data_IF_122948208886
#
_entry.id   IF_122948208886
#
_cell.length_a   1.000
_cell.length_b   1.000
_cell.length_c   1.000
_cell.angle_alpha   90.00
_cell.angle_beta   90.00
_cell.angle_gamma   90.00
#
_symmetry.space_group_name_H-M   'P 1'
#
loop_
_entity.id
_entity.type
_entity.pdbx_description
1 polymer ?
#
# COMPACT_ATOMS: atom_id res chain seq x y z
N UNK A 1 21.39 -4.63 -43.17
CA UNK A 1 19.81 -5.01 -42.67
C UNK A 1 19.09 -3.93 -41.38
N UNK A 2 18.08 -3.35 -41.88
CA UNK A 2 17.61 -2.06 -40.55
C UNK A 2 16.55 -3.50 -40.13
N UNK A 3 16.23 -3.54 -38.71
CA UNK A 3 15.74 -4.11 -37.58
C UNK A 3 14.71 -3.37 -36.88
N UNK A 4 13.57 -4.16 -36.58
CA UNK A 4 12.81 -3.59 -35.09
C UNK A 4 13.24 -4.67 -33.43
N UNK A 5 14.17 -3.52 -33.11
CA UNK A 5 14.16 -4.55 -31.60
C UNK A 5 12.84 -3.69 -30.37
N UNK A 6 13.17 -4.33 -29.36
CA UNK A 6 12.16 -3.90 -28.29
C UNK A 6 13.12 -3.28 -27.27
N UNK A 7 12.36 -2.39 -26.57
CA UNK A 7 13.31 -1.94 -25.44
C UNK A 7 12.60 -1.78 -23.96
N UNK A 8 13.01 -2.34 -23.14
CA UNK A 8 12.62 -2.19 -21.54
C UNK A 8 10.58 -2.52 -21.76
N UNK A 9 10.15 -2.06 -21.77
CA UNK A 9 8.37 -1.64 -21.21
C UNK A 9 7.75 -1.44 -22.70
N UNK A 10 8.05 -2.71 -23.87
CA UNK A 10 7.40 -2.36 -25.12
C UNK A 10 7.65 -1.48 -25.77
N UNK A 11 9.00 -0.49 -26.01
CA UNK A 11 9.24 0.43 -26.74
C UNK A 11 9.38 -0.36 -28.04
N UNK A 12 8.95 -0.08 -29.51
CA UNK A 12 9.63 -0.37 -30.54
C UNK A 12 10.60 0.60 -31.39
N UNK A 13 11.76 -0.05 -30.84
CA UNK A 13 13.22 0.61 -32.10
C UNK A 13 12.71 0.06 -33.54
N UNK A 14 12.51 1.91 -34.13
CA UNK A 14 12.71 1.31 -35.94
C UNK A 14 14.03 1.66 -36.12
N UNK A 15 14.44 0.87 -37.07
CA UNK A 15 15.57 0.73 -37.81
C UNK A 15 17.07 0.54 -36.97
N UNK A 16 17.43 -0.33 -36.10
CA UNK A 16 18.19 -0.85 -35.59
C UNK A 16 18.57 -1.94 -36.32
N UNK A 17 20.48 -1.59 -36.14
CA UNK A 17 21.54 -2.17 -36.91
C UNK A 17 21.69 -3.51 -36.29
N UNK A 18 20.44 -4.86 -37.50
CA UNK A 18 20.55 -6.00 -36.90
C UNK A 18 21.36 -6.52 -37.64
N UNK A 19 22.85 -7.28 -36.98
CA UNK A 19 23.74 -8.00 -37.62
C UNK A 19 23.32 -9.13 -37.08
N UNK A 20 22.75 -10.03 -38.35
CA UNK A 20 21.80 -11.68 -37.99
C UNK A 20 23.06 -12.74 -37.00
N UNK A 21 24.53 -12.21 -37.27
CA UNK A 21 25.30 -12.98 -36.03
C UNK A 21 25.69 -12.53 -35.03
N UNK A 22 24.99 -11.76 -34.18
CA UNK A 22 25.47 -10.92 -33.11
C UNK A 22 24.02 -11.13 -32.48
N UNK A 23 24.59 -11.76 -30.85
CA UNK A 23 23.56 -12.02 -29.90
C UNK A 23 22.99 -10.85 -29.21
N UNK A 24 23.21 -9.59 -29.94
CA UNK A 24 23.06 -8.20 -29.75
C UNK A 24 22.65 -7.48 -31.02
N UNK A 25 21.67 -6.59 -30.71
CA UNK A 25 21.41 -5.61 -31.30
C UNK A 25 22.07 -4.19 -31.09
N UNK A 26 22.60 -3.66 -31.87
CA UNK A 26 23.44 -2.69 -31.99
C UNK A 26 22.19 -1.23 -32.17
N UNK A 27 22.23 -0.19 -31.19
CA UNK A 27 21.12 0.68 -31.27
C UNK A 27 22.37 2.24 -31.35
N UNK A 28 21.79 2.82 -32.52
CA UNK A 28 22.55 4.13 -32.41
C UNK A 28 22.04 5.02 -31.74
N UNK A 29 23.06 5.93 -30.48
CA UNK A 29 22.20 6.65 -29.74
C UNK A 29 21.63 7.98 -30.34
N UNK A 30 22.17 8.62 -31.23
CA UNK A 30 21.46 9.90 -32.09
C UNK A 30 20.43 9.40 -32.62
N UNK A 31 20.10 8.31 -33.38
CA UNK A 31 18.78 8.05 -33.73
C UNK A 31 17.63 7.50 -32.25
N UNK A 32 18.31 6.70 -30.95
CA UNK A 32 17.59 6.68 -30.00
C UNK A 32 17.25 8.13 -29.63
N UNK A 33 18.10 8.89 -29.13
CA UNK A 33 17.67 9.87 -28.72
C UNK A 33 16.48 10.79 -29.58
N UNK A 34 16.57 11.17 -30.61
CA UNK A 34 15.79 11.57 -31.59
C UNK A 34 14.30 10.93 -31.68
N UNK A 35 14.71 9.70 -31.66
CA UNK A 35 13.33 8.88 -31.88
C UNK A 35 12.49 9.33 -30.56
N UNK A 36 13.04 8.62 -29.35
CA UNK A 36 12.23 9.50 -28.27
C UNK A 36 12.75 10.31 -27.51
N UNK A 37 12.73 11.10 -27.79
CA UNK A 37 12.73 12.71 -27.45
C UNK A 37 13.55 12.47 -26.23
N UNK A 38 14.58 12.23 -25.83
CA UNK A 38 15.63 11.67 -24.73
C UNK A 38 16.64 11.70 -24.81
N UNK A 39 17.38 12.64 -23.53
CA UNK A 39 18.79 12.22 -23.01
C UNK A 39 19.08 11.08 -22.66
N UNK A 40 20.74 10.95 -23.24
CA UNK A 40 21.46 9.51 -22.54
C UNK A 40 22.40 9.95 -21.58
N UNK A 41 22.73 9.95 -20.39
CA UNK A 41 24.16 10.02 -19.60
C UNK A 41 24.60 8.70 -19.59
N UNK A 42 25.88 8.97 -19.34
CA UNK A 42 26.82 7.68 -19.55
C UNK A 42 27.52 7.76 -18.43
N UNK A 43 27.57 6.87 -17.55
CA UNK A 43 28.65 6.42 -15.93
C UNK A 43 29.43 5.79 -16.13
N UNK A 44 30.73 5.54 -15.22
CA UNK A 44 31.32 4.67 -15.12
C UNK A 44 30.78 3.28 -15.61
N UNK A 45 29.50 2.78 -14.52
CA UNK A 45 29.10 1.79 -14.62
C UNK A 45 28.22 1.22 -15.38
N UNK A 46 27.69 2.05 -15.80
CA UNK A 46 26.59 1.67 -17.00
C UNK A 46 25.46 3.57 -17.09
N UNK A 47 24.71 3.07 -17.93
CA UNK A 47 24.20 4.52 -18.76
C UNK A 47 22.51 4.64 -18.41
N UNK A 48 21.90 5.69 -18.19
CA UNK A 48 20.59 6.73 -17.96
C UNK A 48 19.73 6.85 -19.45
N UNK A 49 18.86 6.33 -19.83
CA UNK A 49 17.54 7.00 -20.27
C UNK A 49 16.77 8.38 -20.17
N UNK A 50 16.54 9.01 -20.10
CA UNK A 50 15.80 9.76 -19.43
C UNK A 50 15.14 10.55 -20.74
N UNK A 51 13.93 10.67 -20.20
CA UNK A 51 12.61 11.27 -21.10
C UNK A 51 12.59 12.63 -21.05
N UNK A 52 13.49 13.70 -22.04
CA UNK A 52 12.94 14.81 -21.78
C UNK A 52 12.00 16.21 -21.62
N UNK A 53 11.05 15.16 -22.22
CA UNK A 53 9.11 15.99 -21.91
C UNK A 53 8.78 15.92 -20.33
N UNK A 54 9.20 14.38 -19.78
CA UNK A 54 8.42 14.16 -18.18
C UNK A 54 9.52 13.91 -17.37
N UNK A 55 10.63 14.04 -17.70
CA UNK A 55 11.83 14.12 -17.25
C UNK A 55 12.12 12.19 -15.93
N UNK A 56 11.08 11.66 -16.58
CA UNK A 56 11.40 10.11 -15.88
C UNK A 56 12.14 9.34 -16.72
N UNK A 57 13.04 8.97 -16.01
CA UNK A 57 14.09 7.14 -16.54
C UNK A 57 13.10 6.67 -17.21
N UNK A 58 13.25 6.66 -18.52
CA UNK A 58 12.37 5.31 -19.45
C UNK A 58 13.28 4.22 -20.10
N UNK A 59 14.88 4.02 -19.05
CA UNK A 59 15.61 2.87 -19.51
C UNK A 59 17.05 3.21 -18.57
N UNK A 60 17.76 1.83 -18.44
CA UNK A 60 18.89 2.04 -17.89
C UNK A 60 19.81 1.10 -18.19
N UNK A 61 21.07 1.29 -18.29
CA UNK A 61 21.99 0.40 -19.04
C UNK A 61 22.95 -0.18 -18.32
N UNK A 62 23.31 -1.48 -18.20
CA UNK A 62 24.78 -1.72 -17.98
C UNK A 62 26.13 -2.08 -18.43
N UNK A 63 27.25 -1.57 -18.05
CA UNK A 63 28.57 -1.91 -18.47
C UNK A 63 28.86 -3.39 -18.56
N UNK A 64 28.89 -3.74 -19.22
CA UNK A 64 29.78 -5.15 -20.02
C UNK A 64 30.38 -5.22 -20.50
N UNK A 65 32.31 -5.54 -20.02
CA UNK A 65 33.64 -5.34 -20.72
C UNK A 65 33.57 -3.57 -21.00
N UNK A 66 33.55 -2.91 -22.78
CA UNK A 66 33.68 -1.82 -22.51
C UNK A 66 32.40 -0.97 -23.68
N UNK A 67 31.11 -2.18 -23.36
CA UNK A 67 30.18 -2.13 -23.91
C UNK A 67 28.56 -1.76 -22.59
N UNK A 68 28.00 -0.79 -23.32
CA UNK A 68 26.59 -0.58 -22.60
C UNK A 68 25.58 -1.21 -22.96
N UNK A 69 24.99 -2.65 -22.52
CA UNK A 69 23.81 -3.32 -22.16
C UNK A 69 22.36 -2.93 -21.45
N UNK A 70 21.60 -2.86 -22.49
CA UNK A 70 20.22 -2.76 -22.37
C UNK A 70 19.42 -3.78 -21.91
N UNK A 71 19.32 -4.69 -20.90
CA UNK A 71 18.39 -5.88 -20.92
C UNK A 71 17.10 -5.50 -21.04
N UNK A 72 16.53 -6.36 -22.16
CA UNK A 72 15.26 -6.41 -21.85
C UNK A 72 14.45 -6.92 -20.74
N UNK A 73 14.19 -6.35 -19.86
CA UNK A 73 13.31 -6.78 -18.62
C UNK A 73 12.24 -7.99 -19.07
N UNK A 74 12.80 -8.95 -19.40
CA UNK A 74 12.03 -10.57 -19.62
C UNK A 74 11.15 -9.69 -17.84
N UNK A 75 9.74 -10.53 -18.74
CA UNK A 75 9.18 -9.77 -17.46
C UNK A 75 9.46 -9.85 -15.69
N UNK A 76 9.89 -9.03 -15.40
CA UNK A 76 10.13 -8.95 -13.80
C UNK A 76 9.33 -9.88 -13.67
N UNK A 77 9.62 -11.33 -13.12
CA UNK A 77 9.21 -12.35 -12.32
C UNK A 77 8.72 -11.49 -11.29
N UNK A 78 8.03 -10.70 -10.79
CA UNK A 78 7.54 -9.81 -9.39
C UNK A 78 6.79 -10.90 -8.92
N UNK A 79 8.09 -11.79 -8.06
CA UNK A 79 7.61 -12.13 -6.50
C UNK A 79 6.69 -11.07 -6.41
N UNK A 80 5.50 -10.72 -6.66
CA UNK A 80 4.88 -10.45 -5.29
C UNK A 80 4.75 -11.72 -4.66
N UNK A 81 5.44 -11.66 -3.56
CA UNK A 81 5.06 -12.65 -2.59
C UNK A 81 3.30 -12.12 -2.06
N UNK A 82 2.61 -13.57 -2.65
CA UNK A 82 1.35 -13.30 -1.95
C UNK A 82 1.28 -13.40 -0.37
N UNK A 83 1.75 -12.60 0.51
CA UNK A 83 1.39 -12.51 1.56
C UNK A 83 -0.16 -12.53 2.18
N UNK A 84 -0.51 -13.70 1.72
CA UNK A 84 -2.07 -13.78 2.37
C UNK A 84 -2.01 -13.18 3.54
N UNK A 85 -2.69 -12.87 4.02
CA UNK A 85 -3.11 -11.70 5.27
C UNK A 85 -4.51 -12.55 5.58
N UNK A 86 -4.07 -12.83 7.22
CA UNK A 86 -5.42 -13.72 7.92
C UNK A 86 -6.28 -12.24 8.25
N UNK A 87 -7.97 -13.30 7.59
CA UNK A 87 -9.02 -12.12 7.97
C UNK A 87 -8.67 -11.56 9.30
N UNK A 88 -8.74 -12.06 10.48
CA UNK A 88 -8.74 -12.12 11.71
C UNK A 88 -7.45 -10.63 12.55
N UNK A 89 -6.55 -11.19 11.86
CA UNK A 89 -5.18 -9.62 12.12
C UNK A 89 -5.91 -8.34 11.48
N UNK A 90 -5.92 -8.48 10.17
CA UNK A 90 -6.51 -7.05 9.59
C UNK A 90 -7.65 -6.82 9.98
N UNK A 91 -8.83 -7.73 10.45
CA UNK A 91 -9.82 -7.20 11.39
C UNK A 91 -9.62 -6.03 12.77
N UNK A 92 -8.30 -7.06 13.50
CA UNK A 92 -8.26 -6.25 14.88
C UNK A 92 -7.26 -5.47 14.32
N UNK A 93 -6.66 -4.71 13.43
CA UNK A 93 -5.74 -3.94 13.14
C UNK A 93 -6.21 -2.77 13.05
N UNK A 94 -7.48 -2.66 12.09
CA UNK A 94 -8.59 -1.39 11.48
C UNK A 94 -9.16 -1.33 12.28
N UNK A 95 -9.82 -1.28 13.61
CA UNK A 95 -10.63 -1.42 14.33
C UNK A 95 -11.49 -2.06 14.96
N UNK A 96 -11.38 -3.23 14.38
CA UNK A 96 -12.85 -4.20 14.30
C UNK A 96 -13.99 -4.23 13.38
N UNK A 97 -13.55 -3.52 12.03
CA UNK A 97 -14.32 -3.46 10.64
C UNK A 97 -14.66 -4.97 10.35
N UNK A 98 -15.89 -4.82 10.21
CA UNK A 98 -16.98 -6.10 9.78
C UNK A 98 -16.16 -7.18 8.00
N UNK A 99 -16.10 -8.10 8.34
CA UNK A 99 -15.08 -8.92 7.62
C UNK A 99 -15.68 -9.15 6.06
N UNK A 100 -17.48 -7.98 5.93
CA UNK A 100 -17.74 -8.28 4.29
C UNK A 100 -17.26 -7.05 4.45
N UNK A 101 -17.05 -5.59 5.14
CA UNK A 101 -16.42 -4.22 4.68
C UNK A 101 -14.86 -4.47 4.52
N UNK A 102 -14.05 -5.35 5.47
CA UNK A 102 -13.47 -5.63 5.10
C UNK A 102 -12.49 -5.97 3.17
N UNK A 103 -13.54 -7.30 2.76
CA UNK A 103 -13.65 -7.61 1.26
C UNK A 103 -13.72 -6.82 0.36
N UNK A 104 -14.55 -5.63 0.82
CA UNK A 104 -15.18 -4.25 0.04
C UNK A 104 -13.88 -3.47 -0.45
N UNK A 105 -12.82 -3.30 0.52
CA UNK A 105 -11.84 -2.20 0.82
C UNK A 105 -10.65 -3.28 0.03
N UNK A 106 -10.10 -4.51 0.38
CA UNK A 106 -9.37 -4.89 0.09
C UNK A 106 -9.13 -5.75 -1.41
N UNK A 107 -10.32 -6.57 -1.49
CA UNK A 107 -10.96 -7.19 -2.48
C UNK A 107 -10.33 -8.65 -1.84
N UNK A 108 -10.83 -9.69 -2.50
CA UNK A 108 -10.80 -11.10 -1.92
C UNK A 108 -9.59 -11.94 -2.08
N UNK A 109 -8.48 -11.19 -3.07
CA UNK A 109 -6.95 -11.45 -3.46
C UNK A 109 -6.01 -11.63 -2.19
N UNK A 110 -6.42 -10.79 -1.25
CA UNK A 110 -5.36 -10.63 -0.29
C UNK A 110 -5.74 -11.92 1.10
N UNK A 111 -6.74 -12.23 1.06
CA UNK A 111 -7.26 -13.35 2.05
C UNK A 111 -7.05 -14.61 1.80
N UNK A 112 -6.50 -15.16 3.08
CA UNK A 112 -6.36 -17.12 3.13
C UNK A 112 -7.70 -17.11 3.49
N UNK A 113 -8.59 -18.06 2.63
CA UNK A 113 -10.32 -17.98 3.09
C UNK A 113 -10.25 -19.56 4.08
N UNK A 114 -9.66 -20.02 4.50
CA UNK A 114 -9.12 -21.85 3.98
C UNK A 114 -10.12 -22.51 6.11
N UNK A 115 -10.27 -20.93 6.36
CA UNK A 115 -10.97 -21.02 7.98
C UNK A 115 -11.91 -20.79 8.05
N UNK A 116 -12.60 -21.29 9.07
CA UNK A 116 -14.03 -20.43 9.24
C UNK A 116 -13.70 -19.76 10.43
N UNK A 117 -14.07 -18.35 10.32
CA UNK A 117 -13.92 -17.08 11.16
C UNK A 117 -14.09 -17.42 12.32
N UNK A 118 -13.51 -17.33 13.28
CA UNK A 118 -13.79 -17.27 14.79
C UNK A 118 -14.65 -16.12 14.62
N UNK A 119 -15.52 -15.97 15.58
CA UNK A 119 -16.21 -14.67 16.39
C UNK A 119 -14.85 -13.68 17.31
N UNK A 120 -14.59 -12.75 16.79
CA UNK A 120 -13.86 -11.54 17.43
C UNK A 120 -14.35 -11.71 18.71
N UNK A 121 -13.42 -11.53 20.28
CA UNK A 121 -14.02 -11.50 21.46
C UNK A 121 -13.95 -10.06 21.76
N UNK A 122 -13.66 -9.26 21.15
CA UNK A 122 -13.61 -7.38 21.16
C UNK A 122 -14.66 -7.10 20.93
N UNK A 123 -15.27 -7.37 19.85
CA UNK A 123 -16.03 -7.02 19.15
C UNK A 123 -17.87 -7.72 20.03
N UNK A 124 -17.84 -9.43 20.40
CA UNK A 124 -19.06 -9.66 20.95
C UNK A 124 -18.69 -8.83 22.21
N UNK A 125 -18.10 -8.65 23.42
CA UNK A 125 -17.85 -8.00 24.50
C UNK A 125 -18.13 -6.43 24.32
N UNK A 126 -17.78 -5.87 23.03
CA UNK A 126 -18.15 -4.14 22.64
C UNK A 126 -20.05 -4.54 22.16
N UNK A 127 -20.73 -5.60 21.66
CA UNK A 127 -21.77 -5.37 21.18
C UNK A 127 -22.96 -5.71 22.25
N UNK A 128 -22.25 -6.43 23.69
CA UNK A 128 -23.11 -6.75 24.45
C UNK A 128 -23.64 -5.83 25.00
N UNK A 129 -24.29 -5.02 24.94
CA UNK A 129 -25.27 -3.95 25.36
C UNK A 129 -25.88 -4.73 27.17
N UNK A 130 -25.42 -3.39 27.80
CA UNK A 130 -26.30 -4.15 29.19
C UNK A 130 -27.88 -4.49 28.67
N UNK A 131 -28.21 -5.57 29.78
CA UNK A 131 -30.21 -5.68 29.33
C UNK A 131 -30.67 -4.63 29.88
N UNK A 132 -31.84 -4.33 29.76
CA UNK A 132 -32.48 -3.03 29.98
C UNK A 132 -32.38 -2.80 31.41
N UNK A 133 -32.08 -1.90 31.75
CA UNK A 133 -32.28 -1.25 33.37
C UNK A 133 -33.45 -1.59 33.63
N UNK A 134 -33.60 -2.66 34.52
CA UNK A 134 -35.30 -2.83 35.05
C UNK A 134 -35.56 -1.10 35.74
N UNK A 135 -36.00 -0.30 34.58
CA UNK A 135 -36.67 0.81 35.13
C UNK A 135 -37.01 0.89 36.75
N UNK A 136 -36.94 1.35 37.49
CA UNK A 136 -36.93 1.53 38.94
C UNK A 136 -37.87 2.80 39.03
N UNK A 137 -39.18 2.98 39.27
CA UNK A 137 -39.97 4.16 40.09
C UNK A 137 -39.85 4.77 40.64
N UNK A 138 -38.53 4.88 40.66
CA UNK A 138 -37.79 6.73 41.26
C UNK A 138 -38.60 7.77 41.31
N UNK A 139 -40.16 7.93 40.95
CA UNK A 139 -40.81 8.68 40.37
C UNK A 139 -41.49 9.64 41.89
N UNK A 140 -40.84 10.89 42.26
CA UNK A 140 -42.39 11.34 43.39
C UNK A 140 -43.50 11.82 42.08
N UNK A 141 -44.39 11.85 43.16
CA UNK A 141 -45.50 12.66 42.71
C UNK A 141 -45.68 14.27 43.47
N UNK A 142 -45.21 14.12 44.16
CA UNK A 142 -45.12 15.35 44.95
C UNK A 142 -44.31 16.83 44.34
N UNK A 143 -44.14 18.35 44.48
CA UNK A 143 -43.10 18.67 44.23
C UNK A 143 -42.00 18.51 45.88
N UNK A 144 -41.00 18.57 46.03
CA UNK A 144 -40.17 17.93 47.03
C UNK A 144 -40.55 16.93 47.81
N UNK A 145 -40.73 15.76 47.29
CA UNK A 145 -41.26 14.06 47.92
C UNK A 145 -39.37 13.67 47.55
N UNK A 146 -38.99 13.94 46.67
CA UNK A 146 -37.39 13.41 46.31
C UNK A 146 -36.42 14.39 45.57
N UNK A 147 -35.30 14.50 46.19
CA UNK A 147 -34.46 15.37 46.24
C UNK A 147 -33.21 14.43 45.70
N UNK A 148 -32.96 14.86 44.59
CA UNK A 148 -31.36 13.68 44.02
C UNK A 148 -30.18 14.67 44.70
N UNK A 149 -29.31 14.64 44.80
CA UNK A 149 -27.89 15.41 45.84
C UNK A 149 -27.36 14.48 45.07
N UNK A 150 -26.21 14.17 44.01
CA UNK A 150 -24.80 14.07 43.62
C UNK A 150 -23.57 14.33 44.19
N UNK A 151 -22.83 14.19 45.72
CA UNK A 151 -21.85 15.01 45.57
C UNK A 151 -20.28 14.45 44.78
N UNK A 152 -20.22 15.00 44.05
CA UNK A 152 -18.64 14.69 43.19
C UNK A 152 -17.38 15.16 44.62
N UNK A 153 -17.07 13.86 44.75
CA UNK A 153 -16.54 13.86 45.73
C UNK A 153 -14.83 14.08 44.88
N UNK A 154 -13.56 15.25 45.85
CA UNK A 154 -12.70 15.27 44.61
C UNK A 154 -12.25 14.78 44.02
N UNK A 155 -11.65 14.65 42.85
CA UNK A 155 -10.57 13.93 41.85
C UNK A 155 -9.49 12.81 43.04
N UNK A 156 -9.69 11.19 42.97
CA UNK A 156 -8.82 10.59 43.74
C UNK A 156 -7.10 10.79 43.75
N UNK A 157 -7.04 11.19 41.91
CA UNK A 157 -6.05 11.14 41.79
C UNK A 157 -5.41 12.34 41.21
N UNK A 158 -4.57 12.81 41.73
CA UNK A 158 -3.76 14.17 41.30
C UNK A 158 -3.53 15.04 40.05
N UNK A 159 -3.35 16.04 39.41
CA UNK A 159 -3.11 16.17 37.96
C UNK A 159 -1.76 15.78 38.04
N UNK A 160 -0.97 16.67 36.72
CA UNK A 160 -0.02 16.44 36.90
C UNK A 160 1.17 17.64 37.73
N UNK A 161 0.08 18.41 37.84
CA UNK A 161 0.78 19.97 38.62
C UNK A 161 0.52 19.78 39.43
N UNK A 162 0.33 18.21 40.58
CA UNK A 162 0.00 17.72 41.94
C UNK A 162 -1.13 18.25 42.58
N UNK A 163 -2.35 19.06 42.17
CA UNK A 163 -3.44 19.67 42.82
C UNK A 163 -4.40 19.11 42.31
N UNK A 164 -5.41 18.84 43.63
CA UNK A 164 -6.64 18.16 43.24
C UNK A 164 -8.03 19.21 42.73
N UNK A 165 -8.05 19.50 41.40
CA UNK A 165 -8.95 20.24 40.97
C UNK A 165 -10.50 19.60 41.32
N UNK A 166 -11.19 20.71 42.03
CA UNK A 166 -12.64 20.72 42.28
C UNK A 166 -13.21 21.35 41.38
#
# INVERSE_FOLDING_TARGET
>A
MIGKAKMGYNIPLKDVLCLPDFNCNLASVSKLTKQLNCSIVFLPTGCILQDLTTKRVIGTGKLKGDLYYFESQDEAKIHVAKTYMKMEILHQRIGHIPNKRLRSIFGDTIFDDNRESRPCDACHKAKQCQNIYLVRDNISKNVFDLVHLDTWGPYSNKTHDGYYRR
#
